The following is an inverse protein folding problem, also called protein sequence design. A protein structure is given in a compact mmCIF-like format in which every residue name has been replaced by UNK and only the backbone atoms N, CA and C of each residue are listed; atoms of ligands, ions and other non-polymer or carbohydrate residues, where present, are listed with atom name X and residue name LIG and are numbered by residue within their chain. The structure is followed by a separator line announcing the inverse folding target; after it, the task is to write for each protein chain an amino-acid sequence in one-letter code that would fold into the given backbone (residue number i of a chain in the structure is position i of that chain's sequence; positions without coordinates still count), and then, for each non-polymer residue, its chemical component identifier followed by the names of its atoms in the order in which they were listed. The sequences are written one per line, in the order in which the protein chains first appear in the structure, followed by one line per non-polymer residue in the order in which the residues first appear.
data_IF_658144040975
#
_entry.id   IF_658144040975
#
_cell.length_a   1.000
_cell.length_b   1.000
_cell.length_c   1.000
_cell.angle_alpha   90.00
_cell.angle_beta   90.00
_cell.angle_gamma   90.00
#
_symmetry.space_group_name_H-M   'P 1'
#
loop_
_entity.id
_entity.type
_entity.pdbx_description
1 polymer ?
#
# COMPACT_ATOMS: atom_id res chain seq x y z
N UNK A 1 45.03 -36.79 30.83
CA UNK A 1 44.25 -36.31 30.60
C UNK A 1 43.98 -35.52 31.51
N UNK A 2 44.38 -34.27 30.95
CA UNK A 2 43.69 -32.64 31.96
C UNK A 2 42.68 -32.27 31.39
N UNK A 3 42.00 -32.10 32.34
CA UNK A 3 40.38 -31.18 32.28
C UNK A 3 40.74 -29.82 32.40
N UNK A 4 40.50 -29.11 31.27
CA UNK A 4 40.54 -27.69 31.16
C UNK A 4 39.44 -27.07 32.00
N UNK A 5 39.79 -26.64 33.17
CA UNK A 5 38.39 -26.67 33.81
C UNK A 5 38.38 -24.51 33.73
N UNK A 6 37.82 -23.63 33.66
CA UNK A 6 37.84 -22.56 33.10
C UNK A 6 37.52 -22.09 34.71
N UNK A 7 38.10 -21.39 34.96
CA UNK A 7 37.97 -20.47 36.55
C UNK A 7 36.62 -20.05 35.99
N UNK A 8 35.43 -20.18 37.16
CA UNK A 8 34.56 -19.06 37.61
C UNK A 8 34.18 -18.08 37.52
N UNK A 9 35.22 -17.23 37.91
CA UNK A 9 35.81 -15.92 38.07
C UNK A 9 35.53 -15.22 36.18
N UNK A 10 36.45 -15.96 35.70
CA UNK A 10 36.82 -15.81 34.24
C UNK A 10 35.87 -15.88 33.55
N UNK A 11 34.46 -17.09 33.80
CA UNK A 11 33.15 -17.42 33.08
C UNK A 11 32.54 -15.94 33.42
N UNK A 12 32.12 -15.88 34.64
CA UNK A 12 31.38 -14.65 34.85
C UNK A 12 31.77 -13.19 34.74
N UNK A 13 32.97 -12.81 34.05
CA UNK A 13 33.79 -11.85 33.52
C UNK A 13 33.20 -11.70 32.05
N UNK A 14 33.49 -12.74 31.27
CA UNK A 14 33.37 -12.93 30.09
C UNK A 14 31.75 -12.17 29.76
N UNK A 15 30.58 -13.09 31.11
CA UNK A 15 29.06 -12.79 31.08
C UNK A 15 29.08 -11.33 31.08
N UNK A 16 29.21 -10.69 32.22
CA UNK A 16 29.45 -9.34 32.51
C UNK A 16 29.62 -8.40 31.29
N UNK A 17 30.53 -8.42 30.36
CA UNK A 17 30.94 -8.01 28.96
C UNK A 17 30.02 -8.49 28.41
N UNK A 18 29.40 -9.59 27.90
CA UNK A 18 28.04 -9.64 26.80
C UNK A 18 26.92 -9.19 27.14
N UNK A 19 26.53 -8.88 28.43
CA UNK A 19 25.45 -8.55 28.74
C UNK A 19 25.44 -6.66 28.71
N UNK A 20 26.60 -6.07 28.82
CA UNK A 20 26.84 -4.74 28.53
C UNK A 20 26.80 -4.01 27.10
N UNK A 21 27.27 -5.36 26.16
CA UNK A 21 27.19 -4.90 24.65
C UNK A 21 26.21 -5.08 24.48
N UNK A 22 25.39 -4.51 23.69
CA UNK A 22 24.66 -4.42 22.50
C UNK A 22 24.96 -5.43 21.65
N UNK A 23 24.39 -6.92 21.70
CA UNK A 23 24.74 -7.98 20.52
C UNK A 23 25.08 -7.05 18.97
N UNK A 24 26.26 -7.39 18.51
CA UNK A 24 26.45 -6.38 17.46
C UNK A 24 25.97 -7.19 16.28
N UNK A 25 24.46 -7.25 16.64
CA UNK A 25 23.32 -7.63 15.53
C UNK A 25 23.35 -6.68 13.85
N UNK A 26 24.04 -5.56 13.94
CA UNK A 26 24.87 -5.22 12.65
C UNK A 26 25.71 -6.12 11.88
N UNK A 27 26.34 -7.44 12.65
CA UNK A 27 27.72 -8.24 12.11
C UNK A 27 26.93 -9.39 12.14
N UNK A 28 25.60 -9.45 12.55
CA UNK A 28 24.87 -10.64 11.46
C UNK A 28 25.00 -10.63 10.48
N UNK A 29 25.21 -11.54 9.33
CA UNK A 29 25.05 -11.58 8.39
C UNK A 29 23.36 -11.43 7.91
N UNK A 30 22.74 -10.60 7.56
CA UNK A 30 21.33 -10.00 6.65
C UNK A 30 20.77 -10.88 6.45
N UNK A 31 21.12 -12.26 5.86
CA UNK A 31 20.66 -12.94 4.81
C UNK A 31 20.39 -14.82 5.68
N UNK A 32 20.02 -14.71 7.28
CA UNK A 32 19.76 -15.81 7.63
C UNK A 32 18.73 -15.96 8.83
N UNK A 33 17.42 -15.36 8.66
CA UNK A 33 16.08 -15.60 8.87
C UNK A 33 15.06 -15.19 7.68
N UNK A 34 15.38 -15.73 6.58
CA UNK A 34 14.26 -16.16 5.81
C UNK A 34 13.93 -17.33 5.94
N UNK A 35 12.93 -17.85 6.59
CA UNK A 35 12.41 -19.22 6.98
C UNK A 35 11.84 -19.45 6.04
N UNK A 36 12.08 -20.65 5.63
CA UNK A 36 12.00 -21.88 4.59
C UNK A 36 10.59 -21.79 3.63
N UNK A 37 10.54 -20.80 3.35
CA UNK A 37 9.96 -20.29 1.80
C UNK A 37 10.44 -20.24 0.73
N UNK A 38 10.58 -21.53 -0.54
CA UNK A 38 11.54 -21.17 -1.58
C UNK A 38 10.69 -20.60 -2.52
N UNK A 39 9.91 -20.10 -2.29
CA UNK A 39 8.96 -19.08 -3.35
C UNK A 39 9.10 -17.66 -2.72
N UNK A 40 9.48 -16.59 -3.28
CA UNK A 40 9.05 -15.19 -3.20
C UNK A 40 7.77 -15.00 -2.98
N UNK A 41 7.19 -14.09 -1.99
CA UNK A 41 6.20 -13.93 -1.61
C UNK A 41 5.52 -12.98 -2.72
N UNK A 42 4.38 -13.56 -3.01
CA UNK A 42 3.39 -13.53 -3.74
C UNK A 42 2.66 -11.61 -3.46
N UNK A 43 2.79 -10.60 -4.16
CA UNK A 43 2.46 -9.33 -3.87
C UNK A 43 1.20 -8.59 -4.32
N UNK A 44 -0.01 -8.12 -3.71
CA UNK A 44 -0.56 -6.91 -4.27
C UNK A 44 -0.41 -5.84 -4.38
N UNK A 45 -0.49 -5.17 -5.53
CA UNK A 45 -0.32 -3.62 -5.83
C UNK A 45 -1.19 -2.88 -6.50
N UNK A 46 -1.78 -1.72 -5.98
CA UNK A 46 -2.61 -1.19 -6.32
C UNK A 46 -2.26 0.34 -6.99
N UNK A 47 -1.92 0.54 -8.40
CA UNK A 47 -1.90 1.98 -9.02
C UNK A 47 -2.54 3.23 -9.22
N UNK A 48 -2.54 3.99 -8.43
CA UNK A 48 -3.88 4.82 -8.90
C UNK A 48 -3.33 5.85 -9.80
N UNK A 49 -3.86 6.15 -10.93
CA UNK A 49 -3.72 7.59 -11.60
C UNK A 49 -4.94 8.21 -11.92
N UNK A 50 -4.66 9.23 -11.57
CA UNK A 50 -5.67 10.47 -11.05
C UNK A 50 -6.54 10.66 -12.23
N UNK A 51 -7.39 12.07 -12.16
CA UNK A 51 -7.78 12.41 -13.35
C UNK A 51 -6.89 12.93 -14.46
N UNK A 52 -7.31 13.55 -15.75
CA UNK A 52 -6.64 13.42 -17.01
C UNK A 52 -5.83 12.91 -17.81
N UNK A 53 -6.63 11.62 -17.90
CA UNK A 53 -5.75 10.60 -18.48
C UNK A 53 -6.43 10.65 -19.53
N UNK A 54 -6.35 9.82 -20.96
CA UNK A 54 -7.41 9.96 -22.08
C UNK A 54 -7.69 8.00 -21.82
N UNK A 55 -9.03 8.01 -21.61
CA UNK A 55 -9.34 6.62 -20.94
C UNK A 55 -9.85 5.88 -22.73
N UNK A 56 -10.03 6.83 -23.48
CA UNK A 56 -10.10 5.74 -24.92
C UNK A 56 -8.70 5.01 -25.22
N UNK A 57 -8.03 5.18 -24.81
CA UNK A 57 -6.57 4.56 -25.09
C UNK A 57 -5.72 3.81 -24.04
N UNK A 58 -6.81 3.56 -22.86
CA UNK A 58 -6.60 2.34 -22.09
C UNK A 58 -7.43 1.32 -22.14
N UNK A 59 -8.51 1.48 -23.45
CA UNK A 59 -9.20 0.23 -23.47
C UNK A 59 -9.16 -0.18 -25.15
N UNK A 60 -8.96 -1.69 -24.67
CA UNK A 60 -8.61 -1.83 -26.35
C UNK A 60 -9.80 -2.23 -26.90
N UNK A 61 -9.93 -2.77 -28.66
CA UNK A 61 -10.71 -2.05 -29.22
C UNK A 61 -11.93 -3.89 -28.67
N UNK A 62 -11.19 -4.93 -29.33
CA UNK A 62 -11.64 -6.20 -29.25
C UNK A 62 -11.16 -6.65 -27.18
N UNK A 63 -12.00 -7.45 -27.48
CA UNK A 63 -12.67 -8.37 -26.14
C UNK A 63 -12.24 -9.83 -26.50
N UNK A 64 -11.63 -10.81 -25.22
CA UNK A 64 -10.94 -11.68 -25.21
C UNK A 64 -9.54 -11.77 -25.00
N UNK A 65 -8.73 -12.69 -25.18
CA UNK A 65 -7.60 -12.93 -25.23
C UNK A 65 -6.42 -12.44 -26.55
N UNK A 66 -7.08 -12.07 -27.39
CA UNK A 66 -6.09 -11.69 -28.18
C UNK A 66 -6.74 -10.02 -29.13
N UNK A 67 -6.19 -9.29 -28.13
CA UNK A 67 -6.46 -7.96 -28.29
C UNK A 67 -5.04 -7.19 -28.33
N UNK A 68 -4.85 -6.14 -29.19
CA UNK A 68 -3.71 -5.02 -29.32
C UNK A 68 -4.01 -4.00 -28.22
N UNK A 69 -2.60 -4.39 -27.92
CA UNK A 69 -2.80 -3.20 -27.11
C UNK A 69 -2.33 -1.65 -27.46
N UNK A 70 -3.19 -1.17 -27.07
CA UNK A 70 -3.26 0.71 -27.46
C UNK A 70 -1.87 1.64 -26.94
N UNK A 71 -2.07 2.53 -27.31
CA UNK A 71 -0.57 3.43 -27.54
C UNK A 71 -0.64 3.57 -25.85
N UNK A 72 -1.27 3.89 -24.77
CA UNK A 72 -0.86 3.89 -23.73
C UNK A 72 -0.41 2.22 -23.00
N UNK A 73 -0.85 1.59 -23.53
CA UNK A 73 -0.61 -0.05 -22.96
C UNK A 73 0.32 -0.52 -23.47
N UNK A 74 0.89 0.14 -24.58
CA UNK A 74 1.85 -0.37 -25.80
C UNK A 74 3.45 -0.87 -24.70
N UNK A 75 3.89 0.01 -23.33
CA UNK A 75 5.15 -0.43 -22.78
C UNK A 75 4.57 -1.62 -22.05
N UNK A 76 3.36 -2.07 -21.72
CA UNK A 76 3.34 -3.58 -21.31
C UNK A 76 3.27 -4.36 -21.94
N UNK A 77 4.23 -4.82 -23.19
CA UNK A 77 4.06 -5.45 -24.22
C UNK A 77 4.95 -6.50 -24.03
N UNK A 78 6.08 -6.45 -22.83
CA UNK A 78 6.84 -7.38 -22.17
C UNK A 78 6.02 -8.80 -21.19
N UNK A 79 4.96 -7.88 -20.66
CA UNK A 79 3.79 -8.65 -19.74
C UNK A 79 2.72 -9.06 -20.27
N UNK A 80 2.40 -9.07 -21.87
CA UNK A 80 1.12 -8.82 -22.68
C UNK A 80 0.18 -9.85 -21.82
N UNK A 81 1.21 -11.31 -21.57
CA UNK A 81 0.36 -12.44 -21.73
C UNK A 81 0.03 -12.67 -20.24
N UNK A 82 0.19 -11.42 -19.44
CA UNK A 82 0.02 -11.64 -17.90
C UNK A 82 -0.85 -10.33 -17.73
N UNK A 83 -1.37 -9.72 -18.71
CA UNK A 83 -2.38 -8.46 -18.45
C UNK A 83 -3.35 -8.52 -18.73
N UNK A 84 -4.35 -8.60 -18.05
CA UNK A 84 -5.88 -8.37 -18.36
C UNK A 84 -6.85 -7.41 -18.13
N UNK A 85 -7.05 -7.01 -19.73
CA UNK A 85 -7.78 -5.41 -19.29
C UNK A 85 -9.47 -5.54 -19.00
N UNK A 86 -10.00 -5.10 -17.32
CA UNK A 86 -11.39 -5.07 -17.34
C UNK A 86 -11.73 -3.59 -17.35
N UNK A 87 -12.95 -3.39 -18.61
CA UNK A 87 -13.77 -2.58 -18.81
C UNK A 87 -14.94 -2.61 -18.59
N UNK A 88 -15.88 -1.24 -18.52
CA UNK A 88 -17.03 -1.04 -18.15
C UNK A 88 -17.38 -1.18 -16.90
N UNK A 89 -16.14 -1.23 -15.94
CA UNK A 89 -16.53 -0.87 -14.36
C UNK A 89 -16.81 0.62 -13.99
N UNK A 90 -17.89 0.81 -13.03
CA UNK A 90 -17.69 2.24 -12.13
C UNK A 90 -17.55 2.46 -11.11
N UNK A 91 -16.74 3.57 -10.57
CA UNK A 91 -16.90 3.52 -8.93
C UNK A 91 -18.14 5.26 -9.03
N UNK A 92 -19.35 4.45 -8.68
CA UNK A 92 -20.15 5.17 -8.35
C UNK A 92 -20.38 6.18 -7.81
N UNK A 93 -19.81 5.79 -6.31
CA UNK A 93 -19.51 6.54 -5.22
C UNK A 93 -18.41 7.59 -5.85
N UNK A 94 -17.84 7.30 -7.01
CA UNK A 94 -16.48 8.69 -7.04
C UNK A 94 -17.90 10.27 -7.88
N UNK A 95 -19.38 9.70 -8.35
CA UNK A 95 -20.29 11.13 -8.95
C UNK A 95 -20.32 11.87 -7.20
N UNK A 96 -20.87 13.26 -7.88
CA UNK A 96 -21.13 13.75 -6.92
C UNK A 96 -22.21 13.30 -5.95
N UNK A 97 -23.41 12.16 -5.99
CA UNK A 97 -24.07 12.17 -5.17
C UNK A 97 -24.95 12.64 -4.07
N UNK A 98 -25.54 14.28 -4.90
CA UNK A 98 -25.65 14.98 -3.88
C UNK A 98 -24.99 16.16 -3.38
N UNK A 99 -23.62 16.07 -3.40
CA UNK A 99 -22.41 16.83 -2.63
C UNK A 99 -22.10 17.81 -3.67
N UNK A 100 -22.56 18.00 -5.04
CA UNK A 100 -22.11 18.94 -6.04
C UNK A 100 -20.72 19.27 -6.14
N UNK A 101 -19.90 19.71 -6.20
CA UNK A 101 -18.04 19.65 -6.30
C UNK A 101 -17.38 19.27 -5.30
N UNK A 102 -16.16 18.23 -5.80
CA UNK A 102 -15.56 17.88 -5.11
C UNK A 102 -14.75 16.39 -5.69
N UNK A 103 -14.60 16.31 -6.69
CA UNK A 103 -14.33 15.27 -7.65
C UNK A 103 -13.21 15.17 -7.47
N UNK A 104 -12.29 16.00 -6.61
CA UNK A 104 -10.48 15.22 -6.71
C UNK A 104 -10.77 14.29 -5.25
N UNK A 105 -11.40 14.92 -4.20
CA UNK A 105 -11.71 14.39 -3.45
C UNK A 105 -12.65 12.75 -3.52
N UNK A 106 -13.41 13.13 -3.92
CA UNK A 106 -14.17 11.73 -3.98
C UNK A 106 -13.63 10.69 -5.20
N UNK A 107 -12.50 10.82 -6.19
CA UNK A 107 -11.79 9.88 -7.11
C UNK A 107 -10.74 9.55 -6.07
N UNK A 108 -9.94 10.14 -5.16
CA UNK A 108 -9.07 9.30 -4.12
C UNK A 108 -9.96 8.66 -3.25
N UNK A 109 -10.69 9.71 -2.93
CA UNK A 109 -11.20 8.72 -1.46
C UNK A 109 -11.85 7.56 -1.72
N UNK A 110 -12.71 7.47 -2.81
CA UNK A 110 -13.23 5.81 -3.35
C UNK A 110 -12.50 4.81 -4.07
N UNK A 111 -11.14 4.95 -4.43
CA UNK A 111 -10.48 4.56 -5.28
C UNK A 111 -10.64 2.95 -4.93
N UNK A 112 -9.80 2.62 -3.81
CA UNK A 112 -9.93 1.23 -2.63
C UNK A 112 -11.06 0.71 -1.83
N UNK A 113 -11.56 1.84 -1.61
CA UNK A 113 -12.69 2.11 -0.42
C UNK A 113 -14.04 1.56 -1.08
N UNK A 114 -14.36 1.86 -2.16
CA UNK A 114 -15.99 2.08 -2.91
C UNK A 114 -16.75 2.58 -2.34
N UNK A 115 -16.73 3.53 -1.09
CA UNK A 115 -17.30 4.61 -0.42
C UNK A 115 -17.62 5.10 -0.63
N UNK A 116 -18.57 6.73 -0.65
CA UNK A 116 -18.72 7.87 -0.72
C UNK A 116 -18.03 8.87 0.56
N UNK A 117 -17.38 9.11 0.33
CA UNK A 117 -16.32 9.90 1.57
C UNK A 117 -17.22 11.02 2.08
N UNK A 118 -17.56 11.56 3.00
CA UNK A 118 -18.13 12.08 3.84
C UNK A 118 -17.69 13.57 3.53
N UNK A 119 -18.90 14.57 3.05
CA UNK A 119 -18.53 15.47 2.99
C UNK A 119 -18.40 16.88 4.16
N UNK A 120 -17.21 16.58 4.32
CA UNK A 120 -17.18 17.27 6.02
C UNK A 120 -15.99 18.25 5.90
N UNK A 121 -15.82 19.23 6.56
CA UNK A 121 -14.78 19.94 6.87
C UNK A 121 -14.04 19.77 8.03
N UNK A 122 -13.07 19.67 8.30
CA UNK A 122 -11.96 19.85 8.91
C UNK A 122 -11.91 18.11 9.35
N UNK A 123 -11.73 17.58 10.86
CA UNK A 123 -11.31 16.51 11.47
C UNK A 123 -12.03 15.32 11.41
N UNK A 124 -13.67 15.70 11.10
CA UNK A 124 -14.75 14.42 11.37
C UNK A 124 -14.11 13.96 9.39
N UNK A 125 -14.09 12.81 9.56
CA UNK A 125 -13.64 12.00 8.09
C UNK A 125 -14.55 10.83 8.43
N UNK A 126 -14.50 10.28 7.01
CA UNK A 126 -15.53 9.01 7.13
C UNK A 126 -15.66 8.74 5.62
N UNK A 127 -14.59 7.70 5.71
CA UNK A 127 -14.97 6.66 4.18
C UNK A 127 -15.13 5.33 4.77
N UNK A 128 -14.16 4.61 4.20
CA UNK A 128 -14.53 3.05 4.17
C UNK A 128 -12.72 2.11 4.44
N UNK A 129 -12.52 1.01 4.86
CA UNK A 129 -11.19 -0.01 4.93
C UNK A 129 -11.24 0.15 3.22
N UNK A 130 -9.59 0.32 3.43
CA UNK A 130 -9.73 -0.05 1.76
C UNK A 130 -9.23 -1.39 1.49
N UNK A 131 -9.17 -1.69 -0.13
CA UNK A 131 -9.26 -3.15 -0.24
C UNK A 131 -7.68 -3.58 0.04
N UNK A 132 -7.03 -3.00 -0.53
CA UNK A 132 -5.59 -2.81 0.52
C UNK A 132 -5.07 -3.35 1.82
N UNK A 133 -5.85 -2.42 2.76
CA UNK A 133 -5.55 -2.86 3.99
C UNK A 133 -6.56 -3.64 4.64
N UNK A 134 -7.42 -4.39 3.83
CA UNK A 134 -8.47 -5.21 4.17
C UNK A 134 -7.43 -6.98 3.69
N UNK A 135 -6.35 -6.74 2.44
CA UNK A 135 -5.56 -7.33 2.60
C UNK A 135 -4.64 -7.88 3.34
N UNK A 136 -3.95 -6.97 3.60
CA UNK A 136 -2.54 -6.40 4.53
C UNK A 136 -3.27 -6.70 5.80
N UNK A 137 -4.15 -7.44 6.53
CA UNK A 137 -4.83 -8.09 7.69
C UNK A 137 -5.02 -9.10 7.27
N UNK A 138 -4.80 -9.87 6.39
CA UNK A 138 -4.82 -10.88 6.17
C UNK A 138 -3.82 -12.17 5.35
N UNK A 139 -2.92 -11.42 4.65
CA UNK A 139 -1.33 -11.90 3.90
C UNK A 139 -0.12 -11.32 4.69
N UNK A 140 -0.29 -9.88 5.57
CA UNK A 140 0.89 -9.44 5.44
C UNK A 140 1.83 -9.97 6.42
N UNK A 141 1.40 -10.74 7.73
CA UNK A 141 1.84 -11.51 8.26
C UNK A 141 3.50 -12.42 7.38
N UNK A 142 3.21 -12.35 6.03
CA UNK A 142 3.54 -13.24 5.31
C UNK A 142 5.42 -12.58 4.89
N UNK A 143 5.26 -11.34 4.82
CA UNK A 143 6.10 -9.87 4.48
C UNK A 143 6.83 -9.20 5.63
N UNK A 144 7.90 -8.46 5.68
CA UNK A 144 8.53 -7.82 6.54
C UNK A 144 7.73 -6.47 7.48
N UNK A 145 6.75 -5.97 6.08
CA UNK A 145 6.02 -4.99 6.04
C UNK A 145 4.69 -5.45 5.87
N UNK A 146 3.23 -5.04 6.24
CA UNK A 146 1.99 -5.21 5.77
C UNK A 146 1.47 -5.07 4.78
N UNK A 147 1.69 -3.44 4.43
CA UNK A 147 1.49 -2.92 3.55
C UNK A 147 2.68 -1.45 3.40
N UNK A 148 2.65 -1.02 2.04
CA UNK A 148 3.81 0.24 2.13
C UNK A 148 2.83 1.07 0.94
N UNK A 149 2.18 2.80 0.93
CA UNK A 149 2.00 3.54 0.89
C UNK A 149 2.66 4.30 0.26
N UNK A 150 2.74 4.67 -1.18
CA UNK A 150 3.82 5.70 -1.98
C UNK A 150 3.13 6.33 -3.00
N UNK A 151 3.61 7.79 -2.35
CA UNK A 151 3.11 8.97 -3.52
C UNK A 151 4.30 9.60 -3.58
N UNK A 152 3.95 10.73 -4.73
CA UNK A 152 4.38 11.33 -5.14
C UNK A 152 4.82 12.96 -4.44
N UNK A 153 3.55 13.05 -3.65
CA UNK A 153 3.98 14.14 -2.82
C UNK A 153 3.62 13.85 -1.35
N UNK A 154 3.93 14.72 -0.16
CA UNK A 154 3.44 14.35 0.98
C UNK A 154 2.25 14.66 1.56
N UNK A 155 1.68 13.40 1.74
CA UNK A 155 0.09 13.23 2.39
C UNK A 155 -0.06 15.18 3.01
N UNK A 156 -0.91 15.78 3.28
CA UNK A 156 -1.84 16.65 4.14
C UNK A 156 -3.44 16.43 4.39
N UNK A 157 -3.40 16.32 5.95
CA UNK A 157 -4.82 15.64 6.40
C UNK A 157 -5.37 16.57 6.84
N UNK A 158 -5.36 17.61 7.19
CA UNK A 158 -6.13 18.94 7.45
C UNK A 158 -5.91 20.00 6.55
N UNK A 159 -7.30 20.74 6.77
CA UNK A 159 -7.84 21.80 5.76
C UNK A 159 -9.48 21.79 4.88
N UNK A 160 -9.58 22.30 4.08
CA UNK A 160 -10.28 22.17 3.06
C UNK A 160 -9.35 22.16 1.31
N UNK A 161 -9.39 21.60 1.41
CA UNK A 161 -8.78 20.93 -0.25
C UNK A 161 -9.30 21.01 -1.51
N UNK A 162 -10.90 20.65 -0.88
CA UNK A 162 -11.78 20.58 -2.48
C UNK A 162 -13.36 20.73 -2.42
N UNK A 163 -13.67 22.21 -2.14
CA UNK A 163 -14.63 22.35 -2.66
C UNK A 163 -15.58 22.03 -1.31
N UNK A 164 -14.81 21.73 -0.04
CA UNK A 164 -15.85 21.42 0.95
C UNK A 164 -15.38 20.30 1.84
N UNK A 165 -14.92 19.15 0.91
CA UNK A 165 -14.26 17.99 1.78
C UNK A 165 -12.65 18.21 2.53
N UNK A 166 -12.82 17.47 3.35
CA UNK A 166 -11.50 17.55 3.80
C UNK A 166 -9.88 17.45 3.33
N UNK A 167 -8.81 17.79 3.65
CA UNK A 167 -7.68 17.45 2.54
C UNK A 167 -7.49 15.83 2.77
N UNK A 168 -7.75 15.02 3.74
CA UNK A 168 -7.55 13.60 4.14
C UNK A 168 -7.95 12.57 3.04
N UNK A 169 -9.71 13.34 1.82
CA UNK A 169 -10.04 12.72 0.78
C UNK A 169 -8.59 12.82 -0.19
N UNK A 170 -7.77 14.08 -0.67
CA UNK A 170 -7.43 13.95 -2.26
C UNK A 170 -6.34 13.80 -1.52
N UNK A 171 -5.39 13.33 -0.84
CA UNK A 171 -4.28 13.27 -0.07
C UNK A 171 -3.73 11.51 0.14
N UNK A 172 -4.81 10.89 -0.04
CA UNK A 172 -4.85 9.48 0.63
C UNK A 172 -6.38 8.56 -0.05
N UNK A 173 -4.74 7.48 -0.73
CA UNK A 173 -5.82 6.59 -1.46
C UNK A 173 -6.27 5.40 -0.56
N UNK A 174 -5.39 5.26 0.50
CA UNK A 174 -5.27 4.08 1.69
C UNK A 174 -5.65 4.42 2.74
N UNK A 175 -7.25 3.20 3.09
CA UNK A 175 -7.37 3.55 4.61
C UNK A 175 -7.73 2.36 5.78
N UNK A 176 -7.13 2.40 6.80
CA UNK A 176 -7.18 1.42 7.69
C UNK A 176 -8.41 1.41 8.51
N UNK A 177 -9.16 1.98 8.50
CA UNK A 177 -10.50 2.19 9.18
C UNK A 177 -11.23 3.09 8.19
N UNK A 178 -12.39 3.35 8.85
CA UNK A 178 -13.61 4.36 8.41
C UNK A 178 -13.04 5.90 8.59
N UNK A 179 -12.06 5.97 9.16
CA UNK A 179 -12.01 7.32 9.73
C UNK A 179 -10.79 7.49 9.87
N UNK A 180 -9.67 6.29 9.09
CA UNK A 180 -7.97 6.56 9.12
C UNK A 180 -7.86 6.33 8.49
N UNK A 181 -6.74 7.46 7.51
CA UNK A 181 -6.04 6.84 6.61
C UNK A 181 -4.69 6.72 6.67
N UNK A 182 -4.02 6.21 5.31
CA UNK A 182 -2.50 5.34 5.93
C UNK A 182 -1.45 6.43 5.75
N UNK A 183 -1.53 7.58 5.38
CA UNK A 183 -0.73 9.04 5.48
C UNK A 183 -1.54 9.97 5.96
#
# INVERSE_FOLDING_TARGET
MSKNHIHRRTFLKGLGAAMSLPMLESMFPVKALASSSTQPPVRMAFMFVPNGVHLQEWKPAATGVHYDLTRILKPLSPVKRDLTVISGLTQDKGRANGDGAGDHARCAGVFLTGVQPLKSQGSEIRAGVSVDQFAAKKIGNKTRFASLELGTERGRQSGKCDSGYSCAYSNNVSWRDAATPMA
#
